data_IF_759608091179
#
_entry.id   IF_759608091179
#
_cell.length_a   1.000
_cell.length_b   1.000
_cell.length_c   1.000
_cell.angle_alpha   90.00
_cell.angle_beta   90.00
_cell.angle_gamma   90.00
#
_symmetry.space_group_name_H-M   'P 1'
#
loop_
_entity.id
_entity.type
_entity.pdbx_description
1 polymer ?
#
# COMPACT_ATOMS: atom_id res chain seq x y z
N UNK A 1 -7.78 -3.64 -22.98
CA UNK A 1 -8.03 -5.27 -21.76
C UNK A 1 -7.32 -4.73 -20.75
N UNK A 2 -7.71 -5.17 -19.32
CA UNK A 2 -6.86 -4.56 -18.37
C UNK A 2 -6.08 -5.48 -17.89
N UNK A 3 -4.75 -5.32 -17.13
CA UNK A 3 -4.03 -6.45 -16.57
C UNK A 3 -4.17 -6.31 -15.07
N UNK A 4 -3.95 -7.36 -14.19
CA UNK A 4 -3.54 -7.55 -13.30
C UNK A 4 -2.08 -7.41 -12.92
N UNK A 5 -1.81 -6.75 -12.19
CA UNK A 5 -0.27 -6.81 -11.32
C UNK A 5 -0.87 -6.69 -10.18
N UNK A 6 0.41 -7.31 -9.13
CA UNK A 6 0.53 -7.39 -7.77
C UNK A 6 1.50 -6.04 -6.77
N UNK A 7 0.96 -5.93 -6.15
CA UNK A 7 1.21 -5.34 -5.14
C UNK A 7 1.54 -5.41 -3.49
N UNK A 8 2.00 -4.69 -2.95
CA UNK A 8 2.62 -5.00 -1.42
C UNK A 8 1.89 -4.59 -0.71
N UNK A 9 0.76 -4.73 -0.02
CA UNK A 9 -0.27 -4.17 1.13
C UNK A 9 0.66 -4.65 2.79
N UNK A 10 1.09 -3.43 3.80
CA UNK A 10 1.46 -3.59 4.58
C UNK A 10 0.24 -2.92 5.45
N UNK A 11 -0.19 -3.70 6.48
CA UNK A 11 -1.65 -3.68 7.23
C UNK A 11 -1.27 -3.85 8.83
N UNK A 12 -1.54 -2.41 9.68
CA UNK A 12 -1.13 -2.70 10.87
C UNK A 12 -2.06 -2.20 12.12
N UNK A 13 -2.36 -2.47 12.95
CA UNK A 13 -3.26 -2.14 13.87
C UNK A 13 -2.98 -0.31 14.31
N UNK A 14 -3.64 0.51 14.17
CA UNK A 14 -3.49 1.37 14.82
C UNK A 14 -4.94 1.95 15.67
N UNK A 15 -4.79 1.98 17.11
CA UNK A 15 -5.79 2.72 17.85
C UNK A 15 -6.89 0.92 17.88
N UNK A 16 -7.93 1.81 17.59
CA UNK A 16 -9.29 0.81 17.02
C UNK A 16 -9.52 0.42 15.76
N UNK A 17 -8.42 0.60 15.01
CA UNK A 17 -8.86 0.14 13.67
C UNK A 17 -7.47 -0.18 12.97
N UNK A 18 -7.31 -0.04 11.44
CA UNK A 18 -5.68 -0.85 11.32
C UNK A 18 -5.39 0.21 10.09
N UNK A 19 -4.41 0.42 9.73
CA UNK A 19 -4.16 1.09 8.33
C UNK A 19 -3.37 0.23 7.40
N UNK A 20 -3.34 0.15 6.18
CA UNK A 20 -2.67 0.25 5.17
C UNK A 20 -2.03 0.73 4.32
N UNK A 21 -0.75 0.30 3.88
CA UNK A 21 0.43 0.55 3.30
C UNK A 21 0.85 0.24 1.73
N UNK A 22 0.66 0.81 0.55
CA UNK A 22 1.84 0.19 -0.60
C UNK A 22 2.45 0.82 -0.63
N UNK A 23 4.01 0.17 -0.68
CA UNK A 23 4.80 0.86 -0.51
C UNK A 23 5.66 1.04 -1.68
N UNK A 24 5.01 0.44 -2.56
CA UNK A 24 5.55 0.57 -3.82
C UNK A 24 5.20 2.30 -4.71
N UNK A 25 3.97 2.52 -4.09
CA UNK A 25 3.25 3.73 -4.91
C UNK A 25 2.97 4.99 -3.39
N UNK A 26 3.98 4.49 -2.59
CA UNK A 26 3.10 5.20 -1.14
C UNK A 26 1.90 5.70 -1.30
N UNK A 27 1.29 5.03 -1.08
CA UNK A 27 -0.52 5.20 -0.84
C UNK A 27 -0.95 4.47 0.09
N UNK A 28 -1.95 4.92 1.06
CA UNK A 28 -2.15 4.50 2.20
C UNK A 28 -3.45 4.58 2.69
N UNK A 29 -4.59 3.56 3.31
CA UNK A 29 -5.60 3.46 3.45
C UNK A 29 -5.72 3.13 5.07
N UNK A 30 -6.86 3.35 5.14
CA UNK A 30 -7.54 2.49 6.79
C UNK A 30 -8.75 2.04 6.38
N UNK A 31 -9.28 0.85 7.78
CA UNK A 31 -10.46 0.37 7.88
C UNK A 31 -11.10 0.02 8.90
N UNK A 32 -12.02 -0.68 9.95
CA UNK A 32 -11.70 -0.72 10.92
C UNK A 32 -11.74 -2.11 11.36
N UNK A 33 -11.03 -2.93 10.52
CA UNK A 33 -10.46 -4.18 10.16
C UNK A 33 -9.44 -4.63 9.54
N UNK A 34 -8.67 -5.86 9.31
CA UNK A 34 -8.01 -5.96 8.63
C UNK A 34 -8.49 -5.89 6.99
N UNK A 35 -9.71 -6.77 7.01
CA UNK A 35 -10.32 -7.22 5.61
C UNK A 35 -10.85 -5.53 5.02
N UNK A 36 -11.48 -4.47 6.06
CA UNK A 36 -11.20 -3.24 5.44
C UNK A 36 -10.35 -2.22 5.00
N UNK A 37 -9.65 -2.50 6.17
CA UNK A 37 -8.08 -1.83 5.31
C UNK A 37 -7.65 -2.20 3.80
N UNK A 38 -7.29 -3.70 4.04
CA UNK A 38 -6.93 -4.40 2.83
C UNK A 38 -7.78 -3.79 1.88
N UNK A 39 -9.38 -4.20 2.05
CA UNK A 39 -10.27 -3.75 0.01
C UNK A 39 -9.99 -1.74 -0.15
N UNK A 40 -10.04 -1.43 1.33
CA UNK A 40 -9.71 0.38 0.89
C UNK A 40 -8.31 0.46 0.60
N UNK A 41 -7.48 -0.09 0.28
CA UNK A 41 -5.95 0.31 -0.07
C UNK A 41 -6.42 -0.39 -1.59
N UNK A 42 -7.05 -1.48 -1.61
CA UNK A 42 -7.17 -1.84 -3.08
C UNK A 42 -8.27 -0.87 -4.24
N UNK A 43 -9.13 -0.16 -3.15
CA UNK A 43 -9.88 0.74 -3.97
C UNK A 43 -8.48 2.27 -4.54
N UNK A 44 -8.35 2.27 -2.91
CA UNK A 44 -7.23 3.85 -3.12
C UNK A 44 -6.38 3.62 -4.74
N UNK A 45 -5.56 2.07 -4.67
CA UNK A 45 -4.89 1.98 -5.68
C UNK A 45 -5.40 1.55 -7.63
N UNK A 46 -6.90 1.56 -7.05
CA UNK A 46 -7.30 1.43 -8.13
C UNK A 46 -7.57 2.98 -9.25
N UNK A 47 -8.06 3.49 -7.95
CA UNK A 47 -8.26 4.96 -8.18
C UNK A 47 -7.55 5.81 -8.80
N UNK A 48 -5.74 5.54 -7.98
CA UNK A 48 -5.32 6.49 -8.76
C UNK A 48 -4.76 6.01 -10.21
N UNK A 49 -4.27 4.18 -9.95
CA UNK A 49 -4.19 4.22 -11.64
C UNK A 49 -5.41 4.92 -12.71
N UNK A 50 -6.26 5.01 -12.36
CA UNK A 50 -7.71 5.40 -13.10
C UNK A 50 -7.32 6.91 -13.75
N UNK A 51 -6.87 7.62 -12.67
CA UNK A 51 -6.71 9.43 -12.34
C UNK A 51 -5.64 10.09 -12.87
N UNK A 52 -4.40 8.82 -12.22
CA UNK A 52 -2.93 9.70 -12.99
C UNK A 52 -2.56 9.47 -13.96
N UNK A 53 -2.03 10.21 -14.64
CA UNK A 53 -1.37 10.53 -15.94
C UNK A 53 -0.14 9.27 -15.86
N UNK A 54 0.34 8.59 -16.87
CA UNK A 54 1.74 7.83 -17.30
C UNK A 54 2.96 8.36 -16.68
N UNK A 55 2.82 10.01 -16.29
CA UNK A 55 4.83 10.71 -15.97
C UNK A 55 4.32 10.66 -14.52
N UNK A 56 2.97 10.82 -13.83
CA UNK A 56 3.05 10.40 -12.48
C UNK A 56 3.13 9.13 -11.99
N UNK A 57 2.65 7.84 -12.56
CA UNK A 57 2.67 6.76 -11.96
C UNK A 57 3.88 6.10 -12.06
N UNK A 58 4.82 6.72 -13.46
CA UNK A 58 5.97 6.69 -12.95
C UNK A 58 6.96 7.06 -12.17
N UNK A 59 6.61 8.01 -11.81
CA UNK A 59 7.29 9.41 -11.04
C UNK A 59 7.18 8.08 -9.51
N UNK A 60 6.09 7.87 -9.14
CA UNK A 60 5.64 7.35 -7.86
C UNK A 60 6.10 6.14 -7.94
N UNK A 61 6.22 5.09 -8.45
CA UNK A 61 6.54 4.05 -8.24
C UNK A 61 7.89 3.24 -8.28
N UNK A 62 7.95 3.26 -6.96
CA UNK A 62 9.20 2.03 -6.42
C UNK A 62 9.09 0.65 -6.69
N UNK A 63 10.10 0.17 -7.61
CA UNK A 63 10.18 -1.17 -8.03
C UNK A 63 11.03 -1.63 -7.50
N UNK A 64 11.52 -1.43 -6.58
CA UNK A 64 12.82 -2.00 -6.28
C UNK A 64 12.70 -1.29 -4.59
N UNK A 65 11.94 -2.46 -3.58
CA UNK A 65 12.08 -2.10 -2.11
C UNK A 65 12.19 -3.65 -1.32
N UNK A 66 12.73 -3.25 -0.08
CA UNK A 66 12.71 -4.96 0.45
C UNK A 66 12.05 -4.90 1.78
N UNK A 67 11.44 -5.58 2.12
CA UNK A 67 10.71 -5.85 3.53
C UNK A 67 11.66 -7.07 4.23
N UNK A 68 11.99 -6.38 5.52
CA UNK A 68 12.71 -7.26 6.25
C UNK A 68 12.98 -7.04 7.47
N UNK A 69 13.70 -8.31 8.58
CA UNK A 69 13.61 -8.19 9.80
C UNK A 69 15.03 -7.90 10.25
N UNK A 70 15.24 -7.01 11.44
CA UNK A 70 16.31 -6.60 11.80
C UNK A 70 16.49 -6.86 13.06
N UNK A 71 17.65 -7.22 13.96
CA UNK A 71 17.58 -7.23 15.31
C UNK A 71 18.34 -6.02 15.75
N UNK A 72 18.12 -5.89 16.77
CA UNK A 72 18.09 -4.67 17.48
C UNK A 72 18.37 -4.53 18.84
N UNK A 73 19.63 -4.21 19.60
CA UNK A 73 19.37 -4.19 21.04
C UNK A 73 18.69 -3.41 21.57
N UNK A 74 17.56 -3.44 22.87
CA UNK A 74 17.17 -2.83 23.43
C UNK A 74 17.09 -2.72 25.00
N UNK A 75 17.23 -1.75 25.52
CA UNK A 75 16.84 -1.44 27.00
C UNK A 75 18.32 -1.20 27.91
#
# INVERSE_FOLDING_TARGET
>A
MKSTQQFTAIIEREGDGYVSLCPELDIASQGDNIEAARRNLIEALELFFETADPSEVKNRLHTEFFVTRVEVSVG
#
